data_IF_981696830267
#
_entry.id   IF_981696830267
#
_cell.length_a   1.000
_cell.length_b   1.000
_cell.length_c   1.000
_cell.angle_alpha   90.00
_cell.angle_beta   90.00
_cell.angle_gamma   90.00
#
_symmetry.space_group_name_H-M   'P 1'
#
loop_
_entity.id
_entity.type
_entity.pdbx_description
1 polymer ?
#
# COMPACT_ATOMS: atom_id res chain seq x y z
N UNK A 1 1.87 6.32 -32.75
CA UNK A 1 1.83 5.30 -31.93
C UNK A 1 2.82 5.70 -30.40
N UNK A 2 1.70 5.69 -29.66
CA UNK A 2 1.87 6.22 -28.42
C UNK A 2 3.09 5.18 -27.74
N UNK A 3 4.19 4.82 -27.07
CA UNK A 3 5.26 4.12 -26.77
C UNK A 3 4.46 4.03 -25.67
N UNK A 4 4.51 2.44 -25.57
CA UNK A 4 3.89 1.41 -24.66
C UNK A 4 4.49 1.41 -23.39
N UNK A 5 4.32 2.75 -22.57
CA UNK A 5 5.84 2.96 -21.13
C UNK A 5 5.18 1.95 -20.08
N UNK A 6 4.04 1.39 -19.91
CA UNK A 6 3.77 0.19 -19.10
C UNK A 6 4.20 -1.24 -19.33
N UNK A 7 4.87 -1.40 -20.74
CA UNK A 7 4.71 -2.81 -20.53
C UNK A 7 6.21 -3.39 -20.89
N UNK A 8 7.22 -2.13 -20.27
CA UNK A 8 8.38 -3.16 -20.26
C UNK A 8 8.84 -3.42 -18.52
N UNK A 9 7.91 -2.90 -17.47
CA UNK A 9 9.09 -2.96 -16.10
C UNK A 9 7.85 -3.84 -15.20
N UNK A 10 6.15 -3.90 -15.62
CA UNK A 10 5.20 -4.69 -14.92
C UNK A 10 4.88 -5.56 -15.26
N UNK A 11 4.63 -6.57 -14.32
CA UNK A 11 4.69 -7.91 -14.82
C UNK A 11 3.26 -8.34 -13.54
N UNK A 12 2.62 -9.17 -14.25
CA UNK A 12 1.72 -10.08 -13.83
C UNK A 12 2.09 -10.84 -12.57
N UNK A 13 1.29 -10.79 -11.59
CA UNK A 13 1.83 -11.91 -10.72
C UNK A 13 0.53 -12.91 -10.21
N UNK A 14 0.04 -12.23 -10.18
CA UNK A 14 -1.17 -12.69 -9.47
C UNK A 14 -2.79 -12.38 -10.07
N UNK A 15 -3.71 -13.47 -9.97
CA UNK A 15 -5.09 -13.33 -10.22
C UNK A 15 -6.40 -13.83 -9.10
N UNK A 16 -6.76 -13.01 -8.88
CA UNK A 16 -7.91 -13.73 -7.65
C UNK A 16 -9.20 -13.34 -7.93
N UNK A 17 -10.47 -14.51 -7.74
CA UNK A 17 -12.04 -13.98 -7.90
C UNK A 17 -12.63 -13.93 -6.81
N UNK A 18 -13.41 -13.35 -6.47
CA UNK A 18 -14.57 -13.55 -5.17
C UNK A 18 -15.51 -14.76 -5.41
N UNK A 19 -15.02 -15.58 -4.36
CA UNK A 19 -16.24 -16.78 -4.16
C UNK A 19 -17.09 -16.57 -4.18
N UNK A 20 -18.18 -16.02 -4.88
CA UNK A 20 -19.16 -15.87 -4.94
C UNK A 20 -19.93 -15.78 -5.86
N UNK A 21 -21.36 -15.74 -5.80
CA UNK A 21 -22.39 -15.51 -7.58
C UNK A 21 -21.83 -14.91 -8.58
N UNK A 22 -21.60 -15.25 -9.82
CA UNK A 22 -20.25 -15.08 -10.92
C UNK A 22 -20.88 -13.58 -10.69
N UNK A 23 -21.99 -12.99 -10.93
CA UNK A 23 -22.39 -11.69 -11.57
C UNK A 23 -22.32 -10.75 -10.26
N UNK A 24 -21.52 -10.91 -9.10
CA UNK A 24 -21.46 -10.54 -7.80
C UNK A 24 -20.23 -10.17 -7.96
N UNK A 25 -19.26 -11.19 -8.47
CA UNK A 25 -17.79 -11.69 -8.53
C UNK A 25 -16.86 -10.49 -8.93
N UNK A 26 -15.59 -10.26 -8.05
CA UNK A 26 -14.84 -9.73 -8.58
C UNK A 26 -13.57 -10.00 -9.30
N UNK A 27 -13.00 -9.88 -10.42
CA UNK A 27 -11.91 -10.37 -10.92
C UNK A 27 -11.04 -9.48 -10.56
N UNK A 28 -9.88 -9.66 -9.57
CA UNK A 28 -8.89 -8.84 -9.34
C UNK A 28 -7.53 -9.66 -10.15
N UNK A 29 -6.52 -8.31 -10.51
CA UNK A 29 -5.52 -8.50 -11.97
C UNK A 29 -4.34 -7.69 -10.26
N UNK A 30 -3.12 -8.55 -9.95
CA UNK A 30 -2.01 -7.88 -9.24
C UNK A 30 -0.76 -7.71 -10.07
N UNK A 31 -0.59 -6.71 -10.09
CA UNK A 31 0.62 -6.12 -10.70
C UNK A 31 1.59 -6.03 -10.07
N UNK A 32 2.68 -5.92 -10.69
CA UNK A 32 4.07 -5.65 -9.34
C UNK A 32 5.08 -4.55 -10.25
N UNK A 33 5.32 -3.77 -10.36
CA UNK A 33 6.95 -2.74 -10.81
C UNK A 33 7.42 -2.65 -10.21
N UNK A 34 8.84 -2.95 -10.72
CA UNK A 34 10.31 -2.65 -9.63
C UNK A 34 9.72 -0.66 -9.48
N UNK A 35 9.16 0.37 -9.98
CA UNK A 35 9.44 1.41 -9.47
C UNK A 35 8.92 1.87 -8.69
N UNK A 36 9.03 2.95 -7.67
CA UNK A 36 9.10 3.09 -6.66
C UNK A 36 9.03 4.45 -6.15
N UNK A 37 9.13 5.25 -7.34
CA UNK A 37 8.90 6.55 -7.11
C UNK A 37 7.51 7.13 -6.98
N UNK A 38 6.89 8.06 -6.71
CA UNK A 38 5.46 8.64 -6.47
C UNK A 38 5.22 8.87 -8.20
N UNK A 39 5.70 9.82 -8.44
CA UNK A 39 5.12 9.41 -10.18
C UNK A 39 5.06 8.54 -10.88
N UNK A 40 5.78 7.48 -10.72
CA UNK A 40 5.48 5.62 -11.23
C UNK A 40 4.18 5.40 -10.48
N UNK A 41 3.80 5.92 -9.05
CA UNK A 41 3.04 5.12 -7.89
C UNK A 41 1.80 5.87 -9.02
N UNK A 42 1.82 7.28 -8.73
CA UNK A 42 0.35 8.13 -9.74
C UNK A 42 0.14 7.29 -10.79
N UNK A 43 0.79 6.47 -11.37
CA UNK A 43 0.53 5.95 -12.59
C UNK A 43 -1.25 4.79 -12.95
N UNK A 44 -1.54 4.97 -11.72
CA UNK A 44 -2.82 4.38 -11.71
C UNK A 44 -3.83 4.52 -12.50
N UNK A 45 -3.61 5.65 -13.20
CA UNK A 45 -4.73 6.52 -13.93
C UNK A 45 -3.99 5.55 -15.30
N UNK A 46 -5.35 4.41 -15.83
CA UNK A 46 -4.32 4.04 -17.04
C UNK A 46 -5.84 4.36 -18.03
N UNK A 47 -5.12 5.44 -18.74
CA UNK A 47 -5.60 6.13 -19.74
C UNK A 47 -7.18 6.75 -19.33
N UNK A 48 -7.18 6.99 -17.81
CA UNK A 48 -8.39 8.16 -17.60
C UNK A 48 -9.32 6.84 -17.43
N UNK A 49 -8.89 5.85 -17.44
CA UNK A 49 -9.98 4.32 -16.95
C UNK A 49 -10.27 4.47 -15.49
N UNK A 50 -9.40 5.20 -14.44
CA UNK A 50 -9.07 5.12 -13.44
C UNK A 50 -9.29 6.71 -12.44
N UNK A 51 -10.50 7.23 -12.26
CA UNK A 51 -10.71 8.27 -12.11
C UNK A 51 -10.38 8.48 -10.51
N UNK A 52 -8.89 9.09 -10.42
CA UNK A 52 -8.27 9.73 -9.05
C UNK A 52 -8.02 11.04 -9.10
N UNK A 53 -9.22 12.20 -8.41
CA UNK A 53 -9.21 13.09 -8.17
C UNK A 53 -7.76 13.70 -7.55
N UNK A 54 -7.51 15.49 -7.56
CA UNK A 54 -6.06 15.66 -7.29
C UNK A 54 -6.11 15.46 -5.95
N UNK A 55 -7.05 15.92 -5.32
CA UNK A 55 -6.92 15.60 -4.09
C UNK A 55 -6.78 14.13 -2.93
N UNK A 56 -7.45 13.75 -3.60
CA UNK A 56 -7.03 11.78 -3.87
C UNK A 56 -6.06 11.57 -4.03
N UNK A 57 -5.27 12.28 -4.84
CA UNK A 57 -4.01 11.90 -5.47
C UNK A 57 -2.77 12.50 -4.35
N UNK A 58 -3.18 13.40 -3.82
CA UNK A 58 -2.72 14.63 -2.92
C UNK A 58 -2.62 13.75 -1.69
N UNK A 59 -3.67 12.96 -0.89
CA UNK A 59 -3.79 12.42 0.07
C UNK A 59 -3.24 10.63 -0.31
N UNK A 60 -3.18 10.08 -1.04
CA UNK A 60 -2.08 8.72 -1.41
C UNK A 60 -0.94 9.16 -1.50
N UNK A 61 -0.73 10.49 -1.74
CA UNK A 61 0.65 11.00 -2.05
C UNK A 61 1.34 11.38 -0.19
N UNK A 62 0.75 11.54 0.55
CA UNK A 62 0.95 12.29 2.00
C UNK A 62 1.23 10.91 2.82
N UNK A 63 0.16 9.57 2.61
CA UNK A 63 -0.09 8.65 2.80
C UNK A 63 1.46 8.10 2.68
N UNK A 64 1.93 7.62 1.90
CA UNK A 64 3.60 7.18 1.22
C UNK A 64 4.23 7.95 1.78
N UNK A 65 3.89 9.28 2.13
CA UNK A 65 5.51 9.89 2.67
C UNK A 65 5.33 9.65 4.06
N UNK A 66 4.40 10.14 4.93
CA UNK A 66 4.34 9.52 6.33
C UNK A 66 4.46 7.92 7.12
N UNK A 67 3.92 6.88 6.10
CA UNK A 67 4.32 5.15 6.01
C UNK A 67 5.72 5.30 5.90
N UNK A 68 6.40 5.72 4.89
CA UNK A 68 7.88 5.59 5.06
C UNK A 68 8.80 6.12 5.68
N UNK A 69 8.24 7.36 6.36
CA UNK A 69 9.22 8.86 7.00
C UNK A 69 9.74 9.26 6.12
N UNK A 70 9.44 9.85 4.99
CA UNK A 70 10.12 10.27 3.97
C UNK A 70 9.89 11.82 4.42
N UNK A 71 11.17 12.66 3.90
CA UNK A 71 11.49 13.59 3.41
C UNK A 71 10.18 14.57 3.00
N UNK A 72 9.91 15.81 3.60
CA UNK A 72 8.29 16.35 3.32
C UNK A 72 8.47 17.17 1.91
N UNK A 73 9.94 17.31 1.56
CA UNK A 73 10.56 17.74 0.33
C UNK A 73 11.30 16.20 -0.41
N UNK A 74 10.81 15.28 -0.25
CA UNK A 74 11.19 14.35 -0.62
C UNK A 74 10.76 14.23 -2.57
N UNK A 75 11.70 14.13 -3.28
CA UNK A 75 10.90 14.12 -4.73
C UNK A 75 9.95 13.67 -5.30
N UNK A 76 9.26 13.68 -6.06
CA UNK A 76 8.41 12.52 -6.56
C UNK A 76 8.79 12.07 -7.91
N UNK A 77 9.64 12.40 -8.47
CA UNK A 77 10.32 11.58 -9.22
C UNK A 77 11.70 10.08 -8.96
N UNK A 78 12.17 10.54 -7.44
CA UNK A 78 12.98 10.01 -6.53
C UNK A 78 12.36 8.52 -6.36
N UNK A 79 13.47 7.24 -7.15
CA UNK A 79 12.88 6.02 -6.39
C UNK A 79 13.51 6.08 -4.97
N UNK A 80 12.78 4.95 -4.02
CA UNK A 80 13.41 4.37 -3.04
C UNK A 80 14.47 3.39 -3.25
N UNK A 81 15.48 3.69 -2.03
CA UNK A 81 16.89 2.93 -2.23
C UNK A 81 16.61 1.81 -2.79
N UNK A 82 17.32 1.40 -3.58
CA UNK A 82 17.11 -0.28 -4.10
C UNK A 82 17.61 -1.44 -3.24
N UNK A 83 16.10 -2.24 -3.51
CA UNK A 83 16.06 -3.28 -3.31
C UNK A 83 16.64 -4.60 -3.86
N UNK A 84 17.33 -5.62 -3.51
CA UNK A 84 17.37 -7.27 -4.25
C UNK A 84 15.90 -8.19 -4.41
N UNK A 85 14.95 -7.44 -3.47
CA UNK A 85 14.21 -8.47 -2.85
C UNK A 85 12.80 -7.91 -4.28
N UNK A 86 12.47 -8.91 -4.75
CA UNK A 86 11.38 -8.77 -5.70
C UNK A 86 9.84 -8.42 -5.34
N UNK A 87 9.72 -8.45 -3.93
CA UNK A 87 8.67 -8.44 -3.57
C UNK A 87 8.51 -6.68 -3.11
N UNK A 88 9.88 -6.10 -3.20
CA UNK A 88 9.90 -4.79 -2.47
C UNK A 88 9.56 -3.50 -3.88
N UNK A 89 9.03 -4.26 -5.14
CA UNK A 89 8.24 -3.29 -6.06
C UNK A 89 6.84 -2.87 -5.54
N UNK A 90 6.53 -1.51 -6.29
CA UNK A 90 5.43 -1.26 -5.71
C UNK A 90 4.07 -2.14 -6.50
N UNK A 91 3.42 -2.38 -6.00
CA UNK A 91 2.28 -3.41 -5.74
C UNK A 91 0.79 -3.34 -6.18
N UNK A 92 0.08 -3.14 -7.45
CA UNK A 92 -1.17 -3.12 -7.60
C UNK A 92 -2.11 -3.72 -7.77
N UNK A 93 -3.44 -3.30 -7.19
CA UNK A 93 -4.62 -4.59 -7.60
C UNK A 93 -5.78 -3.91 -8.22
N UNK A 94 -5.90 -4.15 -9.59
CA UNK A 94 -6.90 -3.91 -10.67
C UNK A 94 -8.20 -4.45 -10.34
N UNK A 95 -8.97 -4.09 -10.39
CA UNK A 95 -10.30 -5.08 -9.99
C UNK A 95 -11.73 -3.78 -10.58
N UNK A 96 -12.71 -5.16 -11.21
CA UNK A 96 -14.15 -4.70 -11.86
C UNK A 96 -14.79 -6.22 -11.39
N UNK A 97 -15.87 -5.16 -11.02
CA UNK A 97 -17.20 -6.60 -11.57
C UNK A 97 -17.70 -6.66 -12.44
N UNK A 98 -18.47 -7.93 -12.79
CA UNK A 98 -19.81 -8.12 -14.25
C UNK A 98 -20.21 -6.46 -14.49
N UNK A 99 -20.33 -5.98 -16.01
CA UNK A 99 -21.00 -4.89 -16.04
C UNK A 99 -20.77 -3.47 -15.25
N UNK A 100 -19.52 -3.34 -14.29
CA UNK A 100 -19.19 -2.38 -13.78
C UNK A 100 -18.55 -1.16 -14.91
N UNK A 101 -19.12 -0.38 -15.28
CA UNK A 101 -18.51 0.87 -15.96
C UNK A 101 -17.13 1.44 -16.38
N UNK A 102 -16.78 1.28 -14.64
CA UNK A 102 -15.08 1.70 -14.19
C UNK A 102 -14.23 0.65 -13.86
N UNK A 103 -12.95 0.50 -13.74
CA UNK A 103 -11.59 0.03 -13.11
C UNK A 103 -11.52 0.64 -11.97
N UNK A 104 -11.26 -0.56 -11.35
CA UNK A 104 -10.64 -0.10 -9.83
C UNK A 104 -9.51 -0.07 -9.39
N UNK A 105 -8.87 0.86 -8.89
CA UNK A 105 -7.22 -0.45 -8.36
C UNK A 105 -6.94 0.23 -7.31
N UNK A 106 -6.39 -0.39 -6.36
CA UNK A 106 -5.68 -0.31 -5.41
C UNK A 106 -4.25 -0.35 -5.30
N UNK A 107 -3.79 0.11 -4.66
CA UNK A 107 -2.03 0.84 -4.33
C UNK A 107 -1.96 0.16 -3.04
N UNK A 108 -0.67 -0.62 -2.98
CA UNK A 108 0.22 -1.33 -2.09
C UNK A 108 1.58 -0.78 -1.90
N UNK A 109 1.83 -0.15 -0.61
CA UNK A 109 2.90 0.52 -0.51
C UNK A 109 3.51 -0.46 0.27
N UNK A 110 4.97 -1.40 -0.59
CA UNK A 110 5.79 -2.12 0.03
C UNK A 110 6.59 -1.86 1.53
N UNK A 111 5.71 -1.30 2.99
CA UNK A 111 6.20 -0.74 4.19
C UNK A 111 7.12 -1.97 4.45
N UNK A 112 7.14 -3.11 4.74
CA UNK A 112 8.06 -3.84 4.98
C UNK A 112 9.48 -3.85 4.69
N UNK A 113 9.62 -3.55 3.48
CA UNK A 113 10.74 -3.55 2.55
C UNK A 113 11.61 -1.76 2.84
N UNK A 114 10.52 -0.76 2.92
CA UNK A 114 10.89 0.58 3.08
C UNK A 114 10.71 1.46 4.01
N UNK A 115 10.05 1.45 4.94
CA UNK A 115 9.56 1.50 6.53
C UNK A 115 10.90 1.42 7.08
N UNK A 116 10.85 2.20 8.09
CA UNK A 116 11.90 2.32 8.91
C UNK A 116 12.09 1.04 10.09
N UNK A 117 10.99 1.35 10.77
CA UNK A 117 10.51 -0.18 11.42
C UNK A 117 9.18 -0.05 11.75
N UNK A 118 8.56 -1.33 12.38
CA UNK A 118 7.15 -1.58 12.57
C UNK A 118 6.47 -0.17 13.80
N UNK A 119 7.24 0.38 13.98
CA UNK A 119 6.98 1.92 15.53
C UNK A 119 6.43 2.72 14.40
N UNK A 120 7.98 3.46 13.52
CA UNK A 120 7.80 5.04 12.95
C UNK A 120 6.46 4.35 11.29
N UNK A 121 6.66 3.35 10.98
CA UNK A 121 5.03 2.57 10.20
C UNK A 121 3.96 3.19 11.11
N UNK A 122 3.69 2.66 12.22
CA UNK A 122 2.30 3.08 12.96
C UNK A 122 2.29 4.66 13.26
N UNK A 123 3.22 5.08 13.52
CA UNK A 123 3.48 6.48 14.36
C UNK A 123 2.76 7.41 12.54
N UNK A 124 3.53 6.58 11.41
CA UNK A 124 2.78 7.62 9.90
C UNK A 124 1.83 7.34 9.70
N UNK A 125 0.93 6.58 9.99
CA UNK A 125 -0.11 6.38 9.82
C UNK A 125 -1.30 7.31 11.05
N UNK A 126 -0.81 7.33 12.28
CA UNK A 126 -1.44 7.92 13.23
C UNK A 126 -1.43 9.28 13.08
N UNK A 127 0.04 9.81 12.55
CA UNK A 127 0.07 11.35 11.95
C UNK A 127 -0.61 11.77 10.59
N UNK A 128 -1.18 10.63 9.57
CA UNK A 128 -1.78 10.39 8.56
C UNK A 128 -3.43 10.96 9.09
N UNK A 129 -3.89 10.10 9.76
CA UNK A 129 -5.02 9.92 10.31
C UNK A 129 -5.61 11.92 11.21
N UNK A 130 -4.38 11.85 12.34
CA UNK A 130 -4.63 12.97 13.01
C UNK A 130 -4.66 14.11 11.79
N UNK A 131 -3.85 14.02 11.19
CA UNK A 131 -3.97 15.34 10.13
C UNK A 131 -5.72 15.42 9.61
N UNK A 132 -6.23 14.35 9.55
CA UNK A 132 -7.52 14.55 8.40
C UNK A 132 -8.94 14.49 9.77
N UNK A 133 -8.21 14.43 11.04
CA UNK A 133 -9.59 14.39 12.10
C UNK A 133 -10.04 13.00 12.15
N UNK A 134 -9.45 11.90 11.72
CA UNK A 134 -9.78 10.42 11.77
C UNK A 134 -8.88 9.99 12.56
N UNK A 135 -8.71 10.11 13.72
CA UNK A 135 -7.94 9.16 14.53
C UNK A 135 -8.55 8.80 15.66
N UNK A 136 -9.86 8.57 15.78
CA UNK A 136 -10.99 7.94 16.64
C UNK A 136 -10.06 6.25 16.71
N UNK A 137 -9.39 5.72 15.51
CA UNK A 137 -9.44 4.53 16.03
C UNK A 137 -7.84 4.35 16.40
N UNK A 138 -6.76 5.06 16.83
CA UNK A 138 -5.56 5.13 16.61
C UNK A 138 -5.06 4.52 18.13
N UNK A 139 -5.94 4.58 18.81
CA UNK A 139 -5.91 3.68 20.49
C UNK A 139 -5.72 2.51 20.02
N UNK A 140 -7.08 2.01 19.56
CA UNK A 140 -7.21 0.23 18.94
C UNK A 140 -6.29 -0.27 18.34
N UNK A 141 -5.65 1.06 16.78
CA UNK A 141 -4.63 0.26 16.04
C UNK A 141 -3.54 0.12 17.08
N UNK A 142 -3.50 0.71 17.84
CA UNK A 142 -1.65 0.63 18.43
C UNK A 142 -1.97 -0.76 19.45
N UNK A 143 -2.75 -0.90 20.63
CA UNK A 143 -3.22 -2.15 21.01
C UNK A 143 -3.19 -3.49 20.04
N UNK A 144 -3.97 -3.05 18.59
CA UNK A 144 -3.64 -4.22 18.07
C UNK A 144 -2.07 -4.60 17.27
N UNK A 145 -1.54 -3.21 17.45
CA UNK A 145 -0.21 -3.87 16.74
C UNK A 145 0.69 -3.88 17.38
N UNK A 146 0.59 -3.36 18.98
CA UNK A 146 1.90 -3.94 20.27
C UNK A 146 1.42 -5.45 20.78
N UNK A 147 0.11 -5.82 20.88
CA UNK A 147 -0.01 -6.83 20.22
C UNK A 147 0.05 -8.34 19.71
N UNK A 148 0.41 -7.85 18.48
CA UNK A 148 1.01 -8.67 17.33
C UNK A 148 2.84 -8.63 17.47
N UNK A 149 3.33 -7.39 18.00
CA UNK A 149 4.68 -7.54 17.84
C UNK A 149 5.42 -7.95 18.97
N UNK A 150 4.19 -8.53 20.20
CA UNK A 150 4.71 -8.49 21.81
C UNK A 150 6.15 -9.62 22.05
N UNK A 151 6.93 -9.94 20.95
CA UNK A 151 7.77 -11.38 21.03
C UNK A 151 8.71 -10.13 20.64
N UNK A 152 8.74 -8.99 20.14
CA UNK A 152 9.74 -7.59 20.23
C UNK A 152 9.61 -6.81 20.03
N UNK A 153 10.46 -5.73 20.24
CA UNK A 153 10.27 -4.25 20.49
C UNK A 153 9.96 -3.96 19.19
N UNK A 154 8.53 -2.58 19.06
CA UNK A 154 7.95 -2.41 17.68
C UNK A 154 8.96 -1.40 16.71
N UNK A 155 10.10 -1.20 17.43
CA UNK A 155 11.21 -0.12 16.87
C UNK A 155 12.20 -1.57 15.95
N UNK A 156 12.38 -2.32 16.13
CA UNK A 156 13.40 -3.53 15.98
C UNK A 156 12.76 -3.83 14.93
N UNK A 157 13.24 -3.47 13.61
CA UNK A 157 12.67 -3.49 12.56
C UNK A 157 11.67 -3.40 12.08
N UNK A 158 11.14 -3.95 10.68
CA UNK A 158 10.13 -4.23 10.05
C UNK A 158 9.81 -5.53 9.62
N UNK A 159 8.46 -5.75 9.54
CA UNK A 159 7.80 -7.19 9.32
C UNK A 159 6.28 -7.67 10.10
N UNK A 160 6.16 -6.68 10.94
CA UNK A 160 4.49 -6.71 11.31
C UNK A 160 3.73 -6.33 10.22
N UNK A 161 4.10 -5.13 9.31
CA UNK A 161 3.72 -4.59 8.34
C UNK A 161 3.89 -5.21 7.09
N UNK A 162 3.25 -5.83 6.47
CA UNK A 162 3.51 -6.39 5.10
C UNK A 162 3.19 -5.22 4.17
N UNK A 163 1.93 -4.88 4.01
CA UNK A 163 1.98 -3.70 3.27
C UNK A 163 0.58 -2.41 3.77
N UNK A 164 0.70 -1.44 3.36
CA UNK A 164 -0.04 -0.69 3.90
C UNK A 164 -0.79 0.17 2.14
N UNK A 165 -2.10 -0.17 1.63
CA UNK A 165 -2.47 0.20 0.42
C UNK A 165 -3.73 1.34 0.97
N UNK A 166 -3.69 1.90 -0.30
CA UNK A 166 -4.84 3.19 -0.52
C UNK A 166 -5.75 2.82 -1.82
N UNK A 167 -6.92 2.85 -1.53
CA UNK A 167 -7.78 3.34 -2.77
C UNK A 167 -8.38 4.54 -2.84
N UNK A 168 -8.72 5.12 -3.90
CA UNK A 168 -9.53 6.54 -4.30
C UNK A 168 -10.53 6.07 -4.34
N UNK A 169 -11.30 7.01 -3.56
CA UNK A 169 -13.32 7.23 -3.02
C UNK A 169 -13.48 8.49 -3.34
N UNK A 170 -13.37 8.65 -4.23
CA UNK A 170 -14.22 10.39 -4.79
C UNK A 170 -12.74 11.25 -4.54
N UNK A 171 -13.04 11.72 -3.69
CA UNK A 171 -11.68 12.78 -3.52
C UNK A 171 -11.24 12.54 -2.16
N UNK A 172 -11.56 11.64 -1.64
CA UNK A 172 -10.98 10.83 -0.28
C UNK A 172 -9.98 9.16 -0.61
N UNK A 173 -9.61 8.77 0.13
CA UNK A 173 -8.97 7.12 0.12
C UNK A 173 -9.16 6.38 1.44
N UNK A 174 -9.90 5.24 0.83
CA UNK A 174 -9.87 3.98 1.69
C UNK A 174 -8.54 3.24 2.02
N UNK A 175 -7.79 3.55 3.30
CA UNK A 175 -7.02 3.00 4.05
C UNK A 175 -6.90 1.82 4.21
N UNK A 176 -5.95 0.66 3.86
CA UNK A 176 -5.96 -0.97 4.94
C UNK A 176 -4.47 -1.39 5.28
N UNK A 177 -4.25 -1.65 6.20
CA UNK A 177 -3.23 -2.21 6.08
C UNK A 177 -3.19 -3.72 6.60
N UNK A 178 -1.97 -4.36 6.17
CA UNK A 178 -1.68 -5.75 6.10
C UNK A 178 -0.99 -6.15 6.88
N UNK A 179 -1.33 -6.81 7.91
CA UNK A 179 -0.54 -7.24 8.94
C UNK A 179 0.29 -8.78 8.37
N UNK A 180 1.77 -8.93 9.53
CA UNK A 180 2.20 -10.48 9.36
C UNK A 180 2.03 -10.46 10.75
N UNK A 181 2.00 -11.48 11.55
CA UNK A 181 2.63 -11.79 12.71
C UNK A 181 3.07 -12.83 12.63
N UNK A 182 4.66 -12.78 11.85
CA UNK A 182 5.67 -13.33 11.90
C UNK A 182 5.64 -14.95 12.96
N UNK A 183 4.69 -15.55 12.64
CA UNK A 183 4.50 -16.49 13.70
C UNK A 183 6.07 -17.51 13.78
N UNK A 184 7.04 -17.29 12.64
CA UNK A 184 8.22 -18.06 12.51
C UNK A 184 9.08 -17.35 12.53
N UNK A 185 9.07 -16.14 13.56
CA UNK A 185 10.15 -15.25 14.07
C UNK A 185 10.69 -15.77 15.52
N UNK A 186 12.32 -15.65 15.00
CA UNK A 186 12.50 -16.97 16.12
C UNK A 186 12.62 -16.94 17.99
N UNK A 187 12.30 -15.34 17.99
CA UNK A 187 11.74 -15.09 19.67
C UNK A 187 10.71 -16.12 19.78
N UNK A 188 9.19 -16.42 18.96
CA UNK A 188 8.42 -16.54 19.24
C UNK A 188 8.17 -18.31 19.21
N UNK A 189 9.24 -19.15 18.76
CA UNK A 189 9.12 -20.25 18.74
C UNK A 189 9.32 -20.89 19.74
N UNK A 190 10.14 -20.10 20.82
CA UNK A 190 10.22 -20.39 22.57
C UNK A 190 8.81 -20.39 23.54
N UNK A 191 7.53 -20.13 22.86
CA UNK A 191 6.37 -20.21 24.29
C UNK A 191 5.51 -21.71 23.34
#
# INVERSE_FOLDING_TARGET
>A
MADDALGSQTEVEMVAVDCVTPSMARVKIYLRSQETSWECLCRIDHDGQIKVSQRASENMRLLWQLVLSLEHDFSTAQQLPTSHRSEAGTFYCFYARPGDAVLRCKLYIPAKYYGLNDEAIGQGLEQYFQKRGQDQFVDRYWNVLEGMGSYRPLNNGCGIHTYISCEPKGDDISVTSYFSPEIYYPTRKEG
#
